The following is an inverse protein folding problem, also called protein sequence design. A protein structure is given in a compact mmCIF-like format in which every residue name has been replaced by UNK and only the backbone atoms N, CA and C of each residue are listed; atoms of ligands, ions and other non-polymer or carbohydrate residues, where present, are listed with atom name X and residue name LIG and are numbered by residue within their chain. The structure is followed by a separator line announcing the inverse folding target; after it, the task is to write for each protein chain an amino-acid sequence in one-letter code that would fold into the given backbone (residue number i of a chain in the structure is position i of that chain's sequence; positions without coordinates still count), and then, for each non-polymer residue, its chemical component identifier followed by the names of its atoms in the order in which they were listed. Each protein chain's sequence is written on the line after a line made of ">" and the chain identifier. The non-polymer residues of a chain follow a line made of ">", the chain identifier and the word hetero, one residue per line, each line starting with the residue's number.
data_IF_416627657654
#
_entry.id   IF_416627657654
#
_cell.length_a   1.000
_cell.length_b   1.000
_cell.length_c   1.000
_cell.angle_alpha   90.00
_cell.angle_beta   90.00
_cell.angle_gamma   90.00
#
_symmetry.space_group_name_H-M   'P 1'
#
loop_
_entity.id
_entity.type
_entity.pdbx_description
1 polymer ?
#
# COMPACT_ATOMS: atom_id res chain seq x y z
N UNK A 1 21.22 18.94 15.86
CA UNK A 1 20.04 19.49 14.92
C UNK A 1 19.77 20.79 14.96
N UNK A 2 20.29 22.03 15.80
CA UNK A 2 20.06 23.64 15.80
C UNK A 2 18.42 23.68 15.92
N UNK A 3 18.11 22.62 16.61
CA UNK A 3 16.17 23.09 17.10
C UNK A 3 16.27 23.55 18.75
N UNK A 4 15.55 24.57 18.31
CA UNK A 4 15.24 25.46 19.91
C UNK A 4 14.70 24.35 20.66
N UNK A 5 15.43 24.61 22.30
CA UNK A 5 14.84 23.72 23.48
C UNK A 5 13.56 23.95 23.81
N UNK A 6 12.50 25.19 23.39
CA UNK A 6 11.11 24.97 24.00
C UNK A 6 10.57 24.62 22.98
N UNK A 7 10.64 23.51 21.80
CA UNK A 7 9.79 22.57 20.82
C UNK A 7 10.52 21.82 21.21
N UNK A 8 11.80 21.17 21.48
CA UNK A 8 12.08 20.00 22.06
C UNK A 8 11.40 19.24 23.20
N UNK A 9 11.34 20.55 23.86
CA UNK A 9 10.96 20.23 25.66
C UNK A 9 9.97 19.60 25.75
N UNK A 10 8.57 20.05 25.25
CA UNK A 10 6.92 19.48 25.43
C UNK A 10 7.57 17.73 24.73
N UNK A 11 7.90 17.78 23.73
CA UNK A 11 8.23 16.63 23.14
C UNK A 11 8.84 15.48 23.70
N UNK A 12 10.21 15.97 24.78
CA UNK A 12 10.83 14.85 25.51
C UNK A 12 9.96 14.72 26.70
N UNK A 13 8.91 15.48 27.65
CA UNK A 13 7.95 15.31 28.41
C UNK A 13 6.90 14.46 28.09
N UNK A 14 6.48 14.65 27.27
CA UNK A 14 5.53 13.37 26.31
C UNK A 14 5.57 11.81 26.57
N UNK A 15 7.26 11.99 26.30
CA UNK A 15 8.14 10.26 26.15
C UNK A 15 8.79 10.18 27.74
N UNK A 16 9.04 10.91 28.25
CA UNK A 16 10.47 10.57 29.60
C UNK A 16 9.30 10.24 30.52
N UNK A 17 9.89 9.10 31.66
CA UNK A 17 9.29 9.22 32.50
C UNK A 17 7.67 8.70 32.75
N UNK A 18 7.00 8.34 31.44
CA UNK A 18 5.27 7.54 31.89
C UNK A 18 5.11 6.45 32.29
N UNK A 19 4.40 6.13 32.76
CA UNK A 19 3.17 5.10 33.09
C UNK A 19 2.10 5.46 32.32
N UNK A 20 1.73 3.89 32.01
CA UNK A 20 0.48 3.69 31.25
C UNK A 20 -0.31 2.98 31.91
N UNK A 21 -1.80 2.53 31.54
CA UNK A 21 -2.60 1.79 32.27
C UNK A 21 -3.39 1.65 31.04
N UNK A 22 -3.87 0.67 30.62
CA UNK A 22 -4.63 0.01 29.91
C UNK A 22 -6.30 -0.10 30.70
N UNK A 23 -7.50 0.54 29.28
CA UNK A 23 -9.20 -0.03 29.97
C UNK A 23 -9.39 -1.13 29.22
N UNK A 24 -9.50 -2.07 29.67
CA UNK A 24 -10.52 -3.17 29.37
C UNK A 24 -11.73 -2.82 29.21
N UNK A 25 -12.65 -3.62 28.78
CA UNK A 25 -14.07 -4.02 29.18
C UNK A 25 -14.22 -4.96 30.72
N UNK A 26 -13.16 -5.31 31.30
CA UNK A 26 -13.26 -6.00 32.50
C UNK A 26 -12.37 -5.43 33.62
N UNK A 27 -11.84 -3.58 33.47
CA UNK A 27 -11.18 -3.29 34.43
C UNK A 27 -10.00 -2.57 33.67
N UNK A 28 -9.48 -1.83 34.60
CA UNK A 28 -8.24 -0.98 34.83
C UNK A 28 -6.85 -1.63 34.72
N UNK A 29 -5.78 -1.81 34.86
CA UNK A 29 -4.72 -2.35 34.43
C UNK A 29 -4.36 -1.67 35.44
N UNK A 30 -2.85 -2.38 36.09
CA UNK A 30 -2.17 -1.50 36.74
C UNK A 30 -1.19 -0.39 36.04
N UNK A 31 -0.34 0.32 36.82
CA UNK A 31 0.44 0.80 35.90
C UNK A 31 1.54 0.24 35.86
N UNK A 32 2.03 0.70 34.93
CA UNK A 32 3.35 0.03 34.17
C UNK A 32 4.19 1.17 33.61
N UNK A 33 5.35 1.01 33.36
CA UNK A 33 6.28 2.02 32.92
C UNK A 33 6.35 1.91 31.41
N UNK A 34 6.25 2.96 30.35
CA UNK A 34 6.02 3.11 29.10
C UNK A 34 8.05 2.72 28.47
N UNK A 35 8.24 1.82 28.00
CA UNK A 35 9.54 1.74 27.65
C UNK A 35 9.56 2.22 26.62
N UNK A 36 10.38 1.65 25.34
CA UNK A 36 11.17 2.46 23.78
C UNK A 36 10.19 2.37 23.18
N UNK A 37 8.50 2.93 23.09
CA UNK A 37 7.99 3.12 21.92
C UNK A 37 7.10 4.07 21.49
N UNK A 38 6.77 4.57 20.39
CA UNK A 38 5.81 5.45 19.72
C UNK A 38 4.08 4.78 19.96
N UNK A 39 3.28 5.94 20.33
CA UNK A 39 2.10 5.71 21.51
C UNK A 39 1.53 5.53 20.00
N UNK A 40 0.58 4.59 19.72
CA UNK A 40 -0.76 4.06 18.88
C UNK A 40 -1.75 4.53 18.68
N UNK A 41 -2.03 5.38 17.68
CA UNK A 41 -3.09 6.67 17.58
C UNK A 41 -2.88 7.71 18.34
N UNK A 42 -1.75 8.11 18.70
CA UNK A 42 -1.24 9.76 18.72
C UNK A 42 -0.97 9.88 17.33
N UNK A 43 -1.52 11.30 17.37
CA UNK A 43 -0.85 12.08 15.68
C UNK A 43 0.25 12.62 15.82
N UNK A 44 1.40 12.53 16.93
CA UNK A 44 2.53 12.82 16.57
C UNK A 44 3.24 11.83 16.63
N UNK A 45 2.77 10.61 16.52
CA UNK A 45 3.71 9.13 16.16
C UNK A 45 3.98 8.77 15.11
N UNK A 46 3.02 9.10 14.62
CA UNK A 46 3.93 8.99 13.01
C UNK A 46 5.01 9.66 12.56
N UNK A 47 4.89 10.72 12.84
CA UNK A 47 5.87 12.14 12.36
C UNK A 47 7.17 11.81 13.10
N UNK A 48 7.54 11.51 14.41
CA UNK A 48 7.98 11.34 14.85
C UNK A 48 9.01 10.07 14.87
N UNK A 49 7.90 8.60 14.51
CA UNK A 49 8.76 7.44 13.57
C UNK A 49 9.40 7.83 12.46
N UNK A 50 8.48 8.72 11.31
CA UNK A 50 9.26 8.82 10.38
C UNK A 50 10.82 9.44 10.14
N UNK A 51 10.70 10.55 11.25
CA UNK A 51 12.04 11.22 11.04
C UNK A 51 13.18 10.44 12.19
N UNK A 52 12.62 9.22 12.97
CA UNK A 52 13.24 8.33 13.28
C UNK A 52 13.78 7.76 12.35
N UNK A 53 13.28 7.00 11.46
CA UNK A 53 13.46 6.46 10.61
C UNK A 53 14.28 6.78 9.58
N UNK A 54 13.93 7.85 9.16
CA UNK A 54 15.33 8.94 8.32
C UNK A 54 16.55 8.84 9.19
N UNK A 55 16.30 9.36 10.05
CA UNK A 55 17.93 9.51 10.99
C UNK A 55 19.04 7.63 11.05
N UNK A 56 17.70 7.05 10.77
CA UNK A 56 18.51 5.17 10.74
C UNK A 56 18.87 5.11 9.86
N UNK A 57 18.06 5.79 8.52
CA UNK A 57 18.42 6.14 6.92
C UNK A 57 19.80 6.42 6.30
N UNK A 58 19.56 7.61 6.94
CA UNK A 58 20.94 8.33 6.76
C UNK A 58 22.51 8.35 7.16
N UNK A 59 22.45 7.12 8.06
CA UNK A 59 23.57 7.03 8.87
C UNK A 59 24.94 6.74 8.17
N UNK A 60 25.80 6.94 7.80
CA UNK A 60 27.01 6.68 6.90
C UNK A 60 27.20 4.75 6.59
N UNK A 61 27.20 4.94 5.07
CA UNK A 61 27.47 3.49 5.10
C UNK A 61 26.05 2.66 4.56
N UNK A 62 24.72 3.02 4.49
CA UNK A 62 24.15 3.05 4.05
C UNK A 62 23.30 3.53 2.98
N UNK A 63 24.01 5.29 2.55
CA UNK A 63 24.22 5.66 1.37
C UNK A 63 24.61 5.31 -0.05
N UNK A 64 25.58 4.73 0.34
CA UNK A 64 26.49 4.40 -0.84
C UNK A 64 26.20 3.30 -1.39
N UNK A 65 25.07 2.93 -0.98
CA UNK A 65 24.13 1.58 -2.18
C UNK A 65 23.13 2.04 -2.64
N UNK A 66 23.06 3.61 -3.07
CA UNK A 66 22.01 4.13 -3.96
C UNK A 66 22.73 4.53 -5.25
N UNK A 67 23.51 4.18 -5.48
CA UNK A 67 24.29 5.28 -7.03
C UNK A 67 23.63 4.76 -8.03
N UNK A 68 23.53 5.73 -8.55
CA UNK A 68 22.59 5.35 -9.88
C UNK A 68 22.37 3.93 -11.08
N UNK A 69 21.68 3.69 -10.99
CA UNK A 69 21.70 2.18 -11.49
C UNK A 69 21.10 2.44 -13.35
N UNK A 70 21.41 1.94 -14.37
CA UNK A 70 21.57 1.35 -15.07
C UNK A 70 21.31 -0.50 -15.41
N UNK A 71 19.86 -0.83 -15.77
CA UNK A 71 20.09 -2.19 -15.44
C UNK A 71 20.55 -3.08 -16.35
N UNK A 72 20.95 -4.44 -15.93
CA UNK A 72 20.04 -5.60 -15.92
C UNK A 72 20.23 -6.68 -14.79
N UNK A 73 19.12 -7.32 -14.27
CA UNK A 73 18.90 -8.29 -13.13
C UNK A 73 19.36 -7.61 -11.65
N UNK A 74 17.57 -7.88 -11.23
CA UNK A 74 16.95 -7.33 -9.46
C UNK A 74 16.93 -7.96 -8.77
N UNK A 75 17.19 -7.76 -7.32
CA UNK A 75 16.69 -8.79 -6.52
C UNK A 75 16.14 -7.49 -5.33
N UNK A 76 14.87 -8.20 -5.17
CA UNK A 76 14.29 -7.25 -4.16
C UNK A 76 13.85 -7.57 -2.51
N UNK A 77 14.23 -7.35 -1.54
CA UNK A 77 14.26 -7.40 -0.66
C UNK A 77 13.09 -6.74 0.21
N UNK A 78 12.15 -7.08 0.63
CA UNK A 78 11.17 -6.60 1.52
C UNK A 78 10.61 -6.92 2.97
N UNK A 79 10.68 -6.32 3.60
CA UNK A 79 9.95 -6.12 5.08
C UNK A 79 9.22 -5.81 5.24
N UNK A 80 8.31 -6.50 5.38
CA UNK A 80 6.56 -6.03 6.13
C UNK A 80 6.43 -5.37 7.27
N UNK A 81 6.78 -4.13 7.39
CA UNK A 81 6.31 -2.89 8.45
C UNK A 81 5.03 -2.04 7.81
N UNK A 82 4.02 -1.91 9.04
CA UNK A 82 2.86 -0.77 8.53
C UNK A 82 3.57 0.75 8.67
N UNK A 83 4.89 0.75 9.29
CA UNK A 83 4.75 2.64 9.69
C UNK A 83 6.48 2.71 9.74
N UNK A 84 6.70 1.67 8.83
CA UNK A 84 8.62 2.13 8.65
C UNK A 84 8.49 1.87 6.98
N UNK A 85 9.28 2.83 6.08
CA UNK A 85 9.41 2.54 4.51
C UNK A 85 10.16 1.24 4.70
N UNK A 86 9.37 0.10 4.34
CA UNK A 86 9.75 -1.26 3.91
C UNK A 86 10.73 -1.14 3.31
N UNK A 87 11.95 -1.58 3.82
CA UNK A 87 13.25 -1.14 3.60
C UNK A 87 13.09 -2.09 1.01
N UNK A 88 12.75 -1.02 0.65
CA UNK A 88 12.83 -1.56 -0.89
C UNK A 88 14.19 -1.44 -0.91
N UNK A 89 14.74 -2.53 -1.32
CA UNK A 89 16.57 -2.50 -1.48
C UNK A 89 16.06 -2.96 -3.04
N UNK A 90 16.69 -2.23 -4.37
CA UNK A 90 17.21 -2.73 -5.16
C UNK A 90 18.63 -3.05 -6.06
N UNK A 91 19.06 -4.38 -5.28
CA UNK A 91 20.12 -4.68 -5.34
C UNK A 91 20.83 -5.36 -6.91
N UNK A 92 21.71 -4.84 -7.31
CA UNK A 92 21.91 -5.64 -8.86
C UNK A 92 23.10 -6.94 -8.86
N UNK A 93 23.84 -7.37 -7.45
CA UNK A 93 24.27 -8.77 -7.19
C UNK A 93 23.85 -8.84 -5.57
N UNK A 94 23.14 -10.88 -5.90
CA UNK A 94 23.47 -11.07 -4.42
C UNK A 94 24.40 -10.94 -3.51
N UNK A 95 25.93 -10.93 -3.77
CA UNK A 95 26.75 -11.08 -2.44
C UNK A 95 26.52 -9.42 -1.75
N UNK A 96 26.08 -8.20 -2.39
CA UNK A 96 26.09 -6.89 -2.30
C UNK A 96 24.75 -6.74 -0.75
N UNK A 97 23.56 -7.44 -1.61
CA UNK A 97 22.26 -7.66 -0.84
C UNK A 97 22.25 -8.21 0.44
N UNK A 98 22.99 -9.07 0.61
CA UNK A 98 23.06 -10.08 2.01
C UNK A 98 24.01 -8.61 2.77
N UNK A 99 24.92 -8.54 2.46
CA UNK A 99 25.69 -7.18 3.41
C UNK A 99 25.22 -6.08 3.76
N UNK A 100 24.23 -5.58 3.14
CA UNK A 100 23.67 -4.33 3.21
C UNK A 100 22.56 -4.89 4.03
N UNK A 101 21.67 -5.90 4.08
CA UNK A 101 21.07 -6.10 4.92
C UNK A 101 21.71 -6.67 6.24
N UNK A 102 22.65 -7.05 6.43
CA UNK A 102 23.29 -7.40 7.83
C UNK A 102 23.50 -6.06 8.72
N UNK A 103 23.98 -4.76 7.47
CA UNK A 103 24.54 -4.22 7.89
C UNK A 103 23.33 -2.55 8.39
N UNK A 104 22.21 -3.05 7.59
CA UNK A 104 21.30 -2.44 8.44
C UNK A 104 20.62 -2.69 9.64
N UNK A 105 20.50 -4.39 9.68
CA UNK A 105 20.42 -5.15 10.97
C UNK A 105 20.98 -4.93 12.22
N UNK A 106 22.35 -4.48 11.99
CA UNK A 106 23.18 -4.12 12.91
C UNK A 106 22.80 -2.08 13.45
N UNK A 107 22.72 -1.75 12.32
CA UNK A 107 22.39 -0.32 12.80
C UNK A 107 20.94 0.16 13.52
N UNK A 108 19.92 -0.69 13.05
CA UNK A 108 18.68 -1.00 13.67
C UNK A 108 18.90 -1.65 15.00
N UNK A 109 19.59 -2.50 15.30
CA UNK A 109 19.95 -3.04 16.17
C UNK A 109 20.38 -1.98 17.63
N UNK A 110 21.11 -0.97 17.03
CA UNK A 110 21.88 -0.08 18.26
C UNK A 110 20.71 0.73 18.72
N UNK A 111 19.77 0.94 17.71
CA UNK A 111 18.85 2.28 18.20
C UNK A 111 17.59 1.30 18.42
N UNK A 112 17.68 0.19 19.15
CA UNK A 112 16.18 -0.76 19.33
C UNK A 112 15.51 -1.48 18.72
N UNK A 113 15.43 -1.30 17.41
CA UNK A 113 14.49 -1.71 16.34
C UNK A 113 15.01 -3.33 16.38
N UNK A 114 13.77 -4.10 16.18
CA UNK A 114 14.16 -5.48 16.60
C UNK A 114 13.86 -5.96 14.40
N UNK A 115 14.36 -6.34 13.55
CA UNK A 115 13.72 -7.09 12.47
C UNK A 115 13.01 -7.98 12.60
N UNK A 116 11.86 -8.05 12.23
CA UNK A 116 10.82 -9.75 12.10
C UNK A 116 11.28 -10.07 10.69
N UNK A 117 12.19 -11.43 10.81
CA UNK A 117 12.56 -12.28 9.94
C UNK A 117 11.87 -13.06 8.94
N UNK A 118 10.81 -13.27 9.66
CA UNK A 118 9.64 -14.30 9.51
C UNK A 118 8.33 -13.17 8.61
N UNK A 119 8.32 -11.99 8.58
CA UNK A 119 7.89 -11.16 7.62
C UNK A 119 8.71 -11.07 6.55
N UNK A 120 9.76 -11.60 6.43
CA UNK A 120 11.18 -10.56 5.31
C UNK A 120 10.80 -11.73 4.61
N UNK A 121 10.56 -11.39 3.13
CA UNK A 121 10.90 -12.25 1.90
C UNK A 121 11.40 -11.95 1.05
N UNK A 122 12.51 -12.79 0.28
CA UNK A 122 13.05 -12.48 -1.10
C UNK A 122 12.50 -12.66 -2.16
N UNK A 123 12.46 -11.96 -3.33
CA UNK A 123 11.90 -12.14 -4.23
C UNK A 123 13.27 -11.44 -5.37
N UNK A 124 13.70 -12.82 -6.28
CA UNK A 124 14.80 -12.18 -7.32
C UNK A 124 14.20 -12.71 -8.63
N UNK A 125 14.47 -11.81 -10.01
CA UNK A 125 13.80 -12.22 -11.12
C UNK A 125 15.00 -13.23 -12.00
N UNK A 126 15.94 -13.68 -11.17
CA UNK A 126 16.64 -14.45 -11.61
C UNK A 126 17.24 -16.07 -10.40
N UNK A 127 18.27 -16.69 -10.59
CA UNK A 127 18.21 -18.29 -9.38
C UNK A 127 18.72 -17.52 -8.45
N UNK A 128 18.10 -18.38 -7.10
CA UNK A 128 18.58 -17.14 -5.71
C UNK A 128 19.18 -18.54 -5.05
N UNK A 129 19.96 -18.34 -4.35
CA UNK A 129 20.74 -18.79 -3.60
C UNK A 129 20.08 -18.70 -2.34
N UNK A 130 19.71 -19.80 -1.46
CA UNK A 130 18.84 -19.64 -0.26
C UNK A 130 19.78 -18.82 0.54
N UNK A 131 19.33 -17.94 1.66
CA UNK A 131 19.85 -17.04 2.35
C UNK A 131 19.43 -17.27 4.32
N UNK A 132 20.34 -17.41 4.79
CA UNK A 132 20.59 -17.20 6.54
C UNK A 132 20.97 -16.26 6.56
N UNK A 133 20.04 -15.60 8.14
CA UNK A 133 20.32 -14.34 8.87
C UNK A 133 19.77 -15.17 10.17
N UNK A 134 21.27 -15.12 10.92
CA UNK A 134 21.64 -15.65 12.55
C UNK A 134 20.46 -17.32 12.62
N UNK A 135 20.73 -17.87 11.79
CA UNK A 135 20.76 -19.69 10.86
C UNK A 135 19.28 -19.22 10.86
N UNK A 136 18.67 -18.63 10.52
CA UNK A 136 17.04 -18.34 10.02
C UNK A 136 17.22 -18.44 8.85
N UNK A 137 16.61 -19.71 8.09
CA UNK A 137 16.69 -19.22 6.63
C UNK A 137 15.35 -18.11 6.08
N UNK A 138 15.52 -17.13 4.74
CA UNK A 138 14.93 -16.11 4.54
C UNK A 138 13.65 -16.95 3.43
N UNK A 139 12.77 -16.86 3.75
CA UNK A 139 11.99 -17.31 2.78
C UNK A 139 11.56 -16.78 1.37
N UNK A 140 11.98 -17.73 0.20
CA UNK A 140 12.09 -16.64 -1.25
C UNK A 140 10.77 -17.19 -1.80
N UNK A 141 9.97 -16.10 -2.46
CA UNK A 141 9.03 -15.81 -2.91
C UNK A 141 8.90 -15.63 -4.17
N UNK A 142 8.20 -16.10 -4.97
CA UNK A 142 7.72 -15.71 -6.38
C UNK A 142 7.14 -14.33 -6.45
N UNK A 143 6.13 -14.31 -5.61
CA UNK A 143 5.23 -13.19 -5.48
C UNK A 143 4.98 -12.59 -3.61
N UNK A 144 4.81 -11.47 -3.57
CA UNK A 144 3.84 -11.01 -2.36
C UNK A 144 3.12 -9.85 -2.47
N UNK A 145 2.69 -9.55 -1.09
CA UNK A 145 1.30 -8.34 -1.15
C UNK A 145 2.27 -7.45 -0.76
N UNK A 146 2.43 -5.62 -0.94
CA UNK A 146 3.08 -5.29 -0.41
C UNK A 146 1.99 -3.54 -1.30
N UNK A 147 1.30 -3.08 0.57
CA UNK A 147 0.95 -1.60 0.62
C UNK A 147 -0.87 -2.11 0.08
N UNK A 148 -0.35 -3.54 -0.23
CA UNK A 148 -2.23 -4.00 -0.77
C UNK A 148 -2.06 -4.35 -1.89
N UNK A 149 -0.73 -4.49 -2.41
CA UNK A 149 -0.34 -4.68 -4.04
C UNK A 149 0.47 -5.81 -3.92
N UNK A 150 -0.14 -6.68 -5.60
CA UNK A 150 0.88 -7.94 -5.33
C UNK A 150 1.88 -7.47 -6.38
N UNK A 151 3.29 -7.77 -5.71
CA UNK A 151 4.43 -7.53 -6.88
C UNK A 151 4.41 -8.92 -7.25
N UNK A 152 4.98 -9.38 -8.16
CA UNK A 152 5.54 -10.79 -8.94
C UNK A 152 7.01 -10.83 -9.73
N UNK A 153 7.59 -11.61 -9.19
CA UNK A 153 9.03 -11.58 -10.15
C UNK A 153 9.44 -11.53 -11.55
N UNK A 154 8.21 -11.79 -12.15
CA UNK A 154 8.15 -11.16 -13.68
C UNK A 154 7.84 -10.26 -13.76
N UNK A 155 7.36 -8.95 -12.76
CA UNK A 155 6.55 -7.70 -12.80
C UNK A 155 5.50 -7.78 -13.66
N UNK A 156 4.73 -8.54 -13.73
CA UNK A 156 2.91 -8.71 -14.57
C UNK A 156 2.35 -8.46 -13.53
N UNK A 157 1.53 -7.22 -14.06
CA UNK A 157 0.34 -6.44 -13.38
C UNK A 157 -1.23 -7.39 -13.40
N UNK A 158 -1.10 -8.08 -14.60
CA UNK A 158 -2.27 -8.93 -14.97
C UNK A 158 -2.93 -10.12 -13.59
N UNK A 159 -1.74 -10.24 -12.69
CA UNK A 159 -2.75 -11.28 -11.36
C UNK A 159 -3.25 -10.70 -10.55
N UNK A 160 -2.47 -8.77 -10.55
CA UNK A 160 -3.02 -7.89 -9.38
C UNK A 160 -4.37 -7.34 -9.86
N UNK A 161 -4.14 -7.19 -11.11
CA UNK A 161 -5.74 -6.28 -11.64
C UNK A 161 -6.93 -7.63 -11.58
N UNK A 162 -6.84 -8.49 -12.04
CA UNK A 162 -7.73 -9.96 -11.78
C UNK A 162 -7.86 -9.68 -9.98
N UNK A 163 -6.68 -9.41 -9.08
CA UNK A 163 -7.23 -10.08 -7.87
C UNK A 163 -7.98 -8.54 -7.63
N UNK A 164 -7.76 -7.12 -7.76
CA UNK A 164 -8.62 -6.00 -7.43
C UNK A 164 -10.12 -6.46 -7.88
N UNK A 165 -10.10 -7.21 -9.21
CA UNK A 165 -11.55 -7.09 -9.78
C UNK A 165 -12.11 -7.94 -9.31
N UNK A 166 -11.75 -9.33 -8.58
CA UNK A 166 -12.39 -10.10 -7.61
C UNK A 166 -13.00 -9.33 -6.32
N UNK A 167 -11.65 -8.13 -5.70
CA UNK A 167 -11.69 -7.48 -4.46
C UNK A 167 -13.72 -6.37 -4.86
N UNK A 168 -13.65 -5.94 -5.96
CA UNK A 168 -14.52 -4.91 -6.52
C UNK A 168 -15.65 -5.85 -6.42
N UNK A 169 -15.63 -7.11 -6.74
CA UNK A 169 -16.72 -8.35 -7.11
C UNK A 169 -17.39 -8.41 -5.80
N UNK A 170 -17.12 -8.92 -5.16
CA UNK A 170 -16.87 -9.05 -3.90
C UNK A 170 -17.33 -7.83 -2.74
N UNK A 171 -17.47 -6.51 -2.63
CA UNK A 171 -17.85 -5.57 -2.78
C UNK A 171 -19.29 -5.35 -3.25
N UNK A 172 -19.22 -5.70 -4.45
CA UNK A 172 -20.73 -5.28 -5.38
C UNK A 172 -21.54 -6.68 -4.98
N UNK A 173 -21.36 -7.61 -4.39
CA UNK A 173 -21.88 -8.84 -3.94
C UNK A 173 -22.63 -8.31 -2.76
N UNK A 174 -21.31 -8.08 -1.67
CA UNK A 174 -22.14 -7.61 -0.62
C UNK A 174 -22.67 -6.04 -0.10
N UNK A 175 -23.24 -5.46 -0.87
CA UNK A 175 -24.50 -4.59 -1.22
C UNK A 175 -25.53 -4.94 -2.03
N UNK A 176 -25.78 -6.30 -2.23
CA UNK A 176 -26.54 -6.56 -3.08
C UNK A 176 -27.75 -6.24 -2.99
N UNK A 177 -28.48 -6.32 -0.98
CA UNK A 177 -29.33 -6.14 -1.06
C UNK A 177 -29.78 -4.46 -1.34
N UNK A 178 -28.76 -3.81 -1.01
CA UNK A 178 -28.91 -2.47 -0.74
C UNK A 178 -29.24 -1.89 -2.27
N UNK A 179 -28.47 -2.59 -3.71
CA UNK A 179 -28.71 -2.66 -4.43
C UNK A 179 -30.01 -3.25 -5.29
N UNK A 180 -30.99 -3.90 -4.52
CA UNK A 180 -31.88 -4.74 -4.58
C UNK A 180 -33.61 -3.56 -4.04
N UNK A 181 -33.08 -2.92 -3.28
CA UNK A 181 -33.93 -1.96 -2.23
C UNK A 181 -34.62 -1.27 -3.42
N UNK A 182 -36.01 -1.39 -3.54
CA UNK A 182 -36.97 0.45 -3.94
C UNK A 182 -36.57 1.27 -3.46
N UNK A 183 -36.76 1.31 -2.25
CA UNK A 183 -36.13 2.51 -1.41
C UNK A 183 -35.27 3.56 -1.65
N UNK A 184 -33.76 3.15 -2.02
CA UNK A 184 -33.24 4.11 -2.48
C UNK A 184 -32.70 4.41 -3.95
N UNK A 185 -32.82 5.08 -4.21
CA UNK A 185 -33.03 5.86 -5.65
C UNK A 185 -31.47 5.65 -6.54
N UNK A 186 -31.96 5.69 -7.60
CA UNK A 186 -30.70 4.92 -8.71
C UNK A 186 -29.52 5.90 -8.65
N UNK A 187 -29.44 7.44 -8.48
CA UNK A 187 -28.26 8.40 -8.23
C UNK A 187 -27.70 7.84 -6.83
N UNK A 188 -28.37 7.49 -5.92
CA UNK A 188 -26.99 7.41 -4.57
C UNK A 188 -26.87 5.93 -4.70
N UNK A 189 -27.52 5.05 -5.37
CA UNK A 189 -26.89 3.63 -5.88
C UNK A 189 -25.40 3.89 -7.05
N UNK A 190 -25.30 4.66 -7.76
CA UNK A 190 -24.37 4.85 -8.29
C UNK A 190 -23.33 5.37 -7.73
N UNK A 191 -23.37 6.48 -6.86
CA UNK A 191 -22.80 7.35 -5.72
C UNK A 191 -21.95 6.27 -4.73
N UNK A 192 -22.53 4.88 -4.26
CA UNK A 192 -22.20 3.62 -3.81
C UNK A 192 -21.21 3.13 -4.64
N UNK A 193 -21.15 2.48 -5.68
CA UNK A 193 -20.86 1.95 -6.60
C UNK A 193 -19.14 3.05 -6.94
N UNK A 194 -19.50 4.10 -7.25
CA UNK A 194 -18.23 4.87 -7.64
C UNK A 194 -17.51 5.16 -6.19
N UNK A 195 -18.10 5.29 -5.07
CA UNK A 195 -17.53 5.26 -3.54
C UNK A 195 -16.57 4.20 -3.29
N UNK A 196 -17.15 2.80 -3.29
CA UNK A 196 -17.18 1.76 -2.39
C UNK A 196 -16.71 0.94 -3.48
N UNK A 197 -16.90 0.37 -5.02
CA UNK A 197 -16.69 -0.40 -5.68
C UNK A 197 -15.12 -0.05 -6.35
N UNK A 198 -14.89 1.05 -7.04
CA UNK A 198 -14.14 1.30 -8.47
C UNK A 198 -12.88 1.62 -7.38
N UNK A 199 -12.73 2.34 -6.09
CA UNK A 199 -11.74 2.83 -4.95
C UNK A 199 -10.78 1.50 -5.17
N UNK A 200 -11.69 0.22 -4.63
CA UNK A 200 -10.87 -0.95 -4.58
C UNK A 200 -10.62 -1.59 -5.50
N UNK A 201 -10.62 -1.02 -6.99
CA UNK A 201 -10.40 -1.89 -7.92
C UNK A 201 -9.44 -1.25 -8.65
N UNK A 202 -9.33 0.13 -8.60
CA UNK A 202 -8.26 1.25 -9.21
C UNK A 202 -7.00 1.28 -8.04
N UNK A 203 -7.28 0.91 -6.80
CA UNK A 203 -5.90 1.05 -5.95
C UNK A 203 -4.78 0.63 -6.31
N UNK A 204 -3.56 1.19 -6.33
CA UNK A 204 -3.01 0.76 -7.29
C UNK A 204 -2.62 0.98 -8.41
N UNK A 205 -3.72 1.07 -9.50
CA UNK A 205 -3.62 1.34 -10.85
C UNK A 205 -2.37 2.29 -11.39
N UNK A 206 -1.97 3.43 -10.69
CA UNK A 206 -1.03 4.07 -11.29
C UNK A 206 0.23 3.51 -11.55
N UNK A 207 0.56 2.42 -10.93
CA UNK A 207 1.85 1.83 -10.78
C UNK A 207 1.78 0.39 -11.85
N UNK A 208 0.33 0.18 -12.30
CA UNK A 208 0.19 -0.92 -13.46
C UNK A 208 0.43 -0.45 -14.91
N UNK A 209 1.21 -1.57 -15.64
CA UNK A 209 0.92 -1.28 -16.95
C UNK A 209 -0.36 -1.33 -17.35
N UNK A 210 -0.89 -1.55 -17.71
CA UNK A 210 -2.20 -1.90 -18.20
C UNK A 210 -1.87 -2.17 -19.63
N UNK A 211 -2.39 -3.18 -20.64
CA UNK A 211 -2.23 -3.69 -21.61
C UNK A 211 -3.72 -4.06 -22.18
N UNK A 212 -3.85 -4.06 -23.69
CA UNK A 212 -4.89 -3.92 -24.21
C UNK A 212 -6.18 -5.34 -23.85
N UNK A 213 -5.78 -6.38 -23.39
CA UNK A 213 -6.24 -7.36 -22.85
C UNK A 213 -7.06 -7.13 -21.74
N UNK A 214 -6.13 -6.42 -20.74
CA UNK A 214 -6.27 -6.00 -19.28
C UNK A 214 -7.34 -5.20 -19.45
N UNK A 215 -7.41 -3.99 -20.17
CA UNK A 215 -8.42 -3.21 -20.70
C UNK A 215 -9.72 -3.28 -20.76
N UNK A 216 -9.81 -4.56 -21.75
CA UNK A 216 -11.11 -5.75 -22.57
C UNK A 216 -11.65 -5.67 -20.93
N UNK A 217 -10.65 -6.43 -19.82
CA UNK A 217 -11.19 -6.79 -18.53
C UNK A 217 -11.67 -5.92 -17.41
N UNK A 218 -11.20 -5.06 -17.96
CA UNK A 218 -11.51 -3.56 -16.73
C UNK A 218 -13.04 -3.69 -17.56
N UNK A 219 -13.46 -2.86 -18.23
CA UNK A 219 -14.74 -2.74 -18.82
C UNK A 219 -15.30 -3.80 -19.35
N UNK A 220 -15.77 -5.25 -19.40
CA UNK A 220 -16.15 -6.01 -19.09
C UNK A 220 -17.04 -6.02 -17.35
N UNK A 221 -15.78 -5.74 -16.60
CA UNK A 221 -16.39 -5.90 -15.15
C UNK A 221 -17.15 -4.36 -14.70
N UNK A 222 -16.48 -3.50 -15.49
CA UNK A 222 -17.35 -1.74 -15.40
C UNK A 222 -19.06 -2.48 -15.95
N UNK A 223 -18.82 -2.92 -17.19
CA UNK A 223 -20.14 -3.33 -17.50
C UNK A 223 -21.23 -3.93 -17.05
N UNK A 224 -20.33 -5.47 -16.30
CA UNK A 224 -20.71 -6.03 -14.88
C UNK A 224 -21.51 -4.96 -14.18
N UNK A 225 -20.48 -4.57 -13.54
CA UNK A 225 -21.13 -3.54 -12.43
C UNK A 225 -22.42 -2.87 -12.43
N UNK A 226 -22.95 -1.93 -13.64
CA UNK A 226 -23.60 -1.18 -14.20
C UNK A 226 -24.86 -2.24 -14.52
N UNK A 227 -24.67 -3.58 -15.40
CA UNK A 227 -25.94 -4.66 -15.71
C UNK A 227 -26.57 -4.54 -14.67
N UNK A 228 -26.04 -5.18 -13.12
CA UNK A 228 -26.03 -6.02 -12.17
C UNK A 228 -27.19 -5.16 -11.18
N UNK A 229 -26.27 -3.39 -10.85
CA UNK A 229 -27.21 -2.40 -10.25
C UNK A 229 -28.88 -2.09 -11.38
N UNK A 230 -28.79 -1.89 -12.55
CA UNK A 230 -29.83 -1.93 -13.57
C UNK A 230 -30.49 -2.97 -13.50
N UNK A 231 -30.02 -4.09 -12.89
CA UNK A 231 -30.44 -5.17 -13.22
C UNK A 231 -31.10 -5.63 -14.64
N UNK A 232 -30.21 -5.72 -15.63
CA UNK A 232 -30.50 -5.73 -16.73
C UNK A 232 -30.31 -7.56 -16.73
N UNK A 233 -31.12 -8.21 -17.68
CA UNK A 233 -30.47 -10.22 -17.94
C UNK A 233 -29.20 -10.09 -18.57
N UNK A 234 -28.94 -11.18 -18.59
CA UNK A 234 -26.93 -11.35 -19.57
C UNK A 234 -27.34 -11.84 -20.71
N UNK A 235 -28.59 -12.06 -21.14
CA UNK A 235 -29.30 -12.34 -22.68
C UNK A 235 -29.61 -11.43 -23.37
N UNK A 236 -29.82 -9.95 -22.68
CA UNK A 236 -30.21 -8.65 -23.61
C UNK A 236 -28.73 -8.38 -24.27
N UNK A 237 -29.09 -8.77 -25.77
CA UNK A 237 -27.95 -8.54 -26.72
C UNK A 237 -27.31 -7.09 -26.90
N UNK A 238 -28.47 -6.72 -26.77
CA UNK A 238 -28.12 -4.64 -26.85
C UNK A 238 -27.78 -4.29 -25.43
N UNK A 239 -26.24 -3.48 -25.58
CA UNK A 239 -26.20 -2.41 -24.74
C UNK A 239 -27.14 -1.40 -24.14
N UNK A 240 -28.40 -1.98 -22.72
CA UNK A 240 -29.41 -1.10 -23.02
C UNK A 240 -29.23 0.62 -22.85
N UNK A 241 -29.67 1.40 -23.82
CA UNK A 241 -29.67 3.06 -23.59
C UNK A 241 -29.53 3.13 -22.08
N UNK A 242 -30.29 2.78 -21.34
CA UNK A 242 -29.99 3.08 -19.88
C UNK A 242 -28.23 2.81 -18.96
N UNK A 243 -27.95 1.57 -19.84
CA UNK A 243 -26.43 1.45 -19.35
C UNK A 243 -26.05 2.55 -19.78
N UNK A 244 -25.81 2.98 -21.03
CA UNK A 244 -25.03 4.12 -21.43
C UNK A 244 -25.78 5.45 -21.14
N UNK A 245 -27.16 5.85 -20.70
CA UNK A 245 -26.98 6.72 -20.34
C UNK A 245 -26.72 7.05 -18.67
N UNK A 246 -26.03 5.68 -18.16
CA UNK A 246 -25.71 5.80 -16.70
C UNK A 246 -24.06 5.63 -16.85
N UNK A 247 -23.42 5.76 -18.04
CA UNK A 247 -21.83 5.50 -17.93
C UNK A 247 -21.89 6.39 -18.70
N UNK A 248 -22.62 7.73 -19.36
CA UNK A 248 -22.26 8.92 -20.02
C UNK A 248 -22.86 10.05 -19.13
N UNK A 249 -23.59 10.24 -18.12
CA UNK A 249 -24.41 10.93 -17.64
C UNK A 249 -23.40 10.97 -16.23
N UNK A 250 -22.98 9.57 -15.75
CA UNK A 250 -21.98 9.75 -14.52
C UNK A 250 -20.52 9.57 -14.83
N UNK A 251 -20.27 9.84 -15.86
CA UNK A 251 -18.58 9.93 -16.10
C UNK A 251 -18.39 8.21 -16.78
N UNK A 252 -16.96 8.22 -17.74
CA UNK A 252 -16.84 6.87 -17.58
C UNK A 252 -15.44 6.16 -16.53
N UNK A 253 -15.72 5.07 -16.49
CA UNK A 253 -14.84 4.53 -15.32
C UNK A 253 -13.37 5.11 -15.59
N UNK A 254 -13.13 5.50 -17.33
CA UNK A 254 -11.52 5.74 -17.74
C UNK A 254 -11.65 7.53 -17.56
N UNK A 255 -12.64 7.99 -17.66
CA UNK A 255 -12.39 9.65 -17.05
C UNK A 255 -12.49 9.95 -15.66
N UNK A 256 -12.90 9.19 -14.85
CA UNK A 256 -12.83 9.44 -13.82
C UNK A 256 -11.39 9.33 -12.80
N UNK A 257 -10.44 8.12 -13.77
CA UNK A 257 -9.02 7.53 -13.91
C UNK A 257 -8.09 9.34 -13.60
N UNK A 258 -8.49 10.67 -14.39
CA UNK A 258 -8.28 11.67 -14.48
C UNK A 258 -9.24 12.73 -13.44
N UNK A 259 -10.04 12.30 -13.05
CA UNK A 259 -10.71 13.47 -12.07
C UNK A 259 -10.40 12.74 -10.34
N UNK A 260 -10.03 11.31 -10.35
CA UNK A 260 -9.82 10.73 -9.20
C UNK A 260 -8.75 11.29 -8.76
N UNK A 261 -7.43 11.49 -9.66
CA UNK A 261 -6.16 11.59 -9.61
C UNK A 261 -6.36 13.46 -9.28
N UNK A 262 -7.13 14.10 -9.87
CA UNK A 262 -7.16 15.24 -9.14
C UNK A 262 -7.81 15.70 -7.94
N UNK A 263 -8.67 15.13 -7.85
CA UNK A 263 -9.45 14.71 -6.10
C UNK A 263 -8.95 14.13 -5.29
N UNK A 264 -8.02 13.49 -5.28
CA UNK A 264 -7.29 13.05 -4.31
C UNK A 264 -5.69 13.54 -4.31
N UNK A 265 -4.96 13.43 -5.16
CA UNK A 265 -3.58 14.30 -5.53
C UNK A 265 -3.75 15.77 -6.06
N UNK A 266 -4.96 16.43 -5.91
CA UNK A 266 -4.64 17.70 -6.42
C UNK A 266 -4.03 19.55 -5.33
N UNK A 267 -3.22 18.41 -4.01
CA UNK A 267 -2.40 19.55 -2.83
C UNK A 267 -0.87 18.94 -3.39
N UNK A 268 -0.29 18.10 -4.07
CA UNK A 268 0.81 17.88 -4.40
C UNK A 268 1.41 17.63 -6.13
N UNK A 269 1.21 18.70 -6.74
CA UNK A 269 1.81 18.58 -8.15
C UNK A 269 2.12 19.89 -7.87
N UNK A 270 3.28 20.17 -7.47
CA UNK A 270 4.37 20.91 -6.92
C UNK A 270 5.41 20.81 -8.76
N UNK A 271 4.65 21.87 -9.74
CA UNK A 271 4.94 21.64 -11.08
C UNK A 271 6.80 21.37 -10.98
N UNK A 272 7.08 19.86 -11.41
CA UNK A 272 8.74 20.30 -11.92
C UNK A 272 8.24 20.26 -13.82
N UNK A 273 8.43 21.67 -13.91
CA UNK A 273 8.78 21.87 -15.53
C UNK A 273 9.86 22.03 -15.93
N UNK A 274 10.32 20.60 -16.87
CA UNK A 274 11.73 20.02 -17.50
C UNK A 274 11.51 21.76 -18.88
N UNK A 275 13.00 22.34 -18.38
CA UNK A 275 13.41 23.36 -19.50
C UNK A 275 13.86 22.41 -20.16
#
# INVERSE_FOLDING_TARGET
>A
MGIPDHLTSPLRNTYAGQEATVRTGHGITDWFQIGKVVHQGCILSPCLFNLYAEYIMRKPGLEEAQDRIKMPAEISITSGMQMTPPLWQKVKRNSKASFTLMKVKEERGKVGLKLNIQKMNIMASGPITSWEIDGETVETVSGFIFWGSQITADGDFSHEIKRHLLLGRKVMTNLDSIFKSRDITLPTKVCLVMAMVFPVVMYGCESCTVKKAEHQIIDAFELWCWRRLLRVLWTAFTVSHRVWVVVFHFHSFLCTFDFFFDFFFGLLVIQKRVV
#
